data_IF_152392082841
#
_entry.id   IF_152392082841
#
_cell.length_a   1.000
_cell.length_b   1.000
_cell.length_c   1.000
_cell.angle_alpha   90.00
_cell.angle_beta   90.00
_cell.angle_gamma   90.00
#
_symmetry.space_group_name_H-M   'P 1'
#
loop_
_entity.id
_entity.type
_entity.pdbx_description
1 polymer ?
#
# COMPACT_ATOMS: atom_id res chain seq x y z
N UNK A 1 29.26 -34.08 5.02
CA UNK A 1 27.74 -33.11 5.27
C UNK A 1 28.11 -33.23 6.71
N UNK A 2 27.93 -31.32 6.77
CA UNK A 2 28.58 -31.18 8.59
C UNK A 2 27.36 -31.44 9.09
N UNK A 3 27.36 -31.81 10.33
CA UNK A 3 26.64 -32.04 11.14
C UNK A 3 26.07 -30.52 11.95
N UNK A 4 24.70 -30.18 11.50
CA UNK A 4 24.24 -28.63 12.20
C UNK A 4 24.46 -29.19 13.59
N UNK A 5 25.51 -28.43 14.36
CA UNK A 5 25.44 -28.65 15.69
C UNK A 5 23.77 -27.90 16.35
N UNK A 6 23.36 -28.37 16.74
CA UNK A 6 21.93 -27.91 17.93
C UNK A 6 22.34 -27.42 18.73
N UNK A 7 23.70 -26.81 18.91
CA UNK A 7 23.87 -25.78 19.81
C UNK A 7 22.85 -24.28 19.83
N UNK A 8 22.24 -24.16 20.90
CA UNK A 8 21.45 -23.04 21.88
C UNK A 8 22.25 -21.77 21.42
N UNK A 9 22.46 -20.68 20.46
CA UNK A 9 23.08 -19.35 20.27
C UNK A 9 22.75 -18.65 21.88
N UNK A 10 23.84 -18.12 22.46
CA UNK A 10 23.99 -17.08 23.69
C UNK A 10 23.68 -17.73 24.98
N UNK A 11 23.57 -18.88 25.06
CA UNK A 11 23.97 -19.80 26.14
C UNK A 11 24.63 -18.87 27.29
N UNK A 12 25.23 -18.17 27.54
CA UNK A 12 25.95 -17.74 28.18
C UNK A 12 25.31 -16.26 28.55
N UNK A 13 23.96 -15.71 28.48
CA UNK A 13 23.46 -15.10 28.56
C UNK A 13 21.86 -15.57 29.47
N UNK A 14 22.15 -15.74 30.61
CA UNK A 14 20.26 -16.71 31.45
C UNK A 14 19.63 -15.25 31.14
N UNK A 15 18.10 -16.02 30.44
CA UNK A 15 16.99 -15.06 30.88
C UNK A 15 16.75 -14.08 31.85
N UNK A 16 16.39 -12.70 31.74
CA UNK A 16 15.95 -12.02 32.86
C UNK A 16 14.60 -11.58 32.66
N UNK A 17 13.98 -11.87 34.03
CA UNK A 17 12.69 -11.78 33.93
C UNK A 17 12.50 -10.43 34.18
N UNK A 18 10.96 -10.31 34.15
CA UNK A 18 9.91 -8.51 33.77
C UNK A 18 10.43 -8.18 34.58
N UNK A 19 10.52 -8.64 35.99
CA UNK A 19 10.49 -8.54 37.58
C UNK A 19 11.71 -7.43 37.97
N UNK A 20 12.64 -8.48 37.20
CA UNK A 20 14.07 -8.19 37.35
C UNK A 20 14.19 -6.96 36.63
N UNK A 21 13.94 -6.80 35.72
CA UNK A 21 14.08 -5.45 34.44
C UNK A 21 13.44 -4.49 34.73
N UNK A 22 12.37 -4.65 35.35
CA UNK A 22 11.06 -3.12 35.82
C UNK A 22 12.20 -3.03 37.00
N UNK A 23 13.09 -3.65 37.95
CA UNK A 23 13.57 -3.32 39.21
C UNK A 23 14.39 -2.31 39.03
N UNK A 24 15.07 -2.99 37.86
CA UNK A 24 16.45 -1.65 37.60
C UNK A 24 15.72 -0.79 36.71
N UNK A 25 15.19 -0.50 36.03
CA UNK A 25 14.24 0.69 35.39
C UNK A 25 13.55 1.96 36.95
N UNK A 26 13.02 0.92 38.12
CA UNK A 26 12.43 1.99 38.67
C UNK A 26 13.84 2.14 39.30
N UNK A 27 15.05 1.94 39.57
CA UNK A 27 16.47 2.29 40.41
C UNK A 27 16.76 3.38 39.71
N UNK A 28 16.39 3.29 38.24
CA UNK A 28 17.56 4.64 37.45
C UNK A 28 16.24 5.49 37.47
N UNK A 29 15.22 5.49 37.15
CA UNK A 29 14.03 6.40 37.54
C UNK A 29 13.79 7.27 38.84
N UNK A 30 14.79 7.09 39.75
CA UNK A 30 15.52 7.39 41.08
C UNK A 30 14.13 8.63 41.73
N UNK A 31 13.20 7.59 42.06
CA UNK A 31 11.40 7.61 42.66
C UNK A 31 10.39 8.54 41.78
N UNK A 32 11.10 8.72 40.32
CA UNK A 32 10.03 8.93 39.25
C UNK A 32 9.25 8.36 39.26
N UNK A 33 7.57 8.59 39.11
CA UNK A 33 6.72 7.40 38.51
C UNK A 33 6.80 7.18 37.40
N UNK A 34 6.98 5.74 36.50
CA UNK A 34 7.13 4.66 35.86
C UNK A 34 5.92 5.43 34.85
N UNK A 35 4.51 5.43 35.19
CA UNK A 35 3.59 5.24 33.78
C UNK A 35 3.66 7.06 33.20
N UNK A 36 3.66 7.98 34.24
CA UNK A 36 4.09 9.15 33.82
C UNK A 36 5.46 9.74 33.00
N UNK A 37 6.63 8.62 33.17
CA UNK A 37 7.78 8.63 32.29
C UNK A 37 7.55 8.48 31.10
N UNK A 38 7.32 7.12 30.88
CA UNK A 38 7.88 5.49 29.79
C UNK A 38 6.19 5.34 29.66
N UNK A 39 5.27 5.49 30.07
CA UNK A 39 3.69 5.25 29.28
C UNK A 39 3.58 6.49 28.38
N UNK A 40 3.52 6.05 26.95
CA UNK A 40 2.83 7.41 26.14
C UNK A 40 1.30 6.74 26.48
N UNK A 41 0.75 8.14 26.94
CA UNK A 41 -0.96 8.13 26.51
C UNK A 41 -1.10 8.39 25.15
N UNK A 42 -1.67 8.02 24.22
CA UNK A 42 -2.40 8.05 22.78
C UNK A 42 -3.65 9.09 23.06
N UNK A 43 -3.82 9.97 22.16
CA UNK A 43 -5.01 10.81 21.62
C UNK A 43 -6.19 9.63 21.32
N UNK A 44 -5.96 8.60 21.16
CA UNK A 44 -6.88 7.47 20.61
C UNK A 44 -7.30 6.90 21.95
N UNK A 45 -7.00 7.35 23.36
CA UNK A 45 -7.43 6.75 24.54
C UNK A 45 -6.44 5.14 24.71
N UNK A 46 -5.72 4.52 24.10
CA UNK A 46 -5.24 3.74 24.77
C UNK A 46 -3.51 4.10 25.06
N UNK A 47 -2.96 3.12 25.71
CA UNK A 47 -1.48 3.72 26.69
C UNK A 47 -0.54 2.50 26.02
N UNK A 48 0.83 2.88 25.43
CA UNK A 48 1.66 2.62 24.71
C UNK A 48 3.04 2.35 25.80
N UNK A 49 3.07 0.77 26.42
CA UNK A 49 4.28 1.31 27.19
C UNK A 49 6.25 0.88 26.63
N UNK A 50 7.09 1.52 27.35
CA UNK A 50 8.37 1.34 26.64
C UNK A 50 8.86 0.11 25.92
N UNK A 51 8.36 -0.68 26.40
CA UNK A 51 9.05 -2.08 25.88
C UNK A 51 7.72 -3.31 26.19
N UNK A 52 7.66 -4.42 25.28
CA UNK A 52 6.76 -5.76 25.33
C UNK A 52 8.12 -6.76 24.87
N UNK A 53 7.68 -7.52 26.00
CA UNK A 53 7.81 -9.05 25.85
C UNK A 53 7.00 -10.08 25.61
N UNK A 54 7.54 -11.57 25.33
CA UNK A 54 7.23 -12.80 25.28
C UNK A 54 5.83 -13.40 25.88
N UNK A 55 5.63 -12.89 27.21
CA UNK A 55 4.35 -12.82 27.76
C UNK A 55 3.19 -11.82 27.42
N UNK A 56 3.58 -10.66 26.73
CA UNK A 56 2.64 -10.04 26.39
C UNK A 56 1.53 -10.14 24.93
N UNK A 57 2.56 -11.63 24.49
CA UNK A 57 2.20 -12.18 23.50
C UNK A 57 0.89 -12.82 23.52
N UNK A 58 0.80 -13.96 24.73
CA UNK A 58 0.37 -14.82 25.34
C UNK A 58 -1.17 -14.89 25.26
N UNK A 59 -1.68 -13.80 25.04
CA UNK A 59 -3.60 -13.79 25.23
C UNK A 59 -3.64 -13.14 23.91
N UNK A 60 -2.87 -13.38 22.42
CA UNK A 60 -3.22 -12.91 21.18
C UNK A 60 -3.45 -13.91 20.43
N UNK A 61 -4.03 -13.97 19.85
CA UNK A 61 -4.69 -15.19 19.01
C UNK A 61 -4.21 -15.33 17.86
N UNK A 62 -3.75 -13.72 17.22
CA UNK A 62 -3.37 -13.71 15.95
C UNK A 62 -1.82 -14.15 15.74
N UNK A 63 -0.91 -14.68 17.13
CA UNK A 63 0.42 -14.30 17.19
C UNK A 63 0.84 -15.65 15.87
N UNK A 64 0.01 -16.87 15.67
CA UNK A 64 0.48 -17.92 15.17
C UNK A 64 -0.13 -17.38 13.62
N UNK A 65 -1.07 -16.78 13.17
CA UNK A 65 -1.57 -16.55 11.74
C UNK A 65 -0.46 -16.27 10.82
N UNK A 66 -0.26 -17.67 9.82
CA UNK A 66 0.92 -16.81 8.58
C UNK A 66 0.24 -16.08 7.52
N UNK A 67 0.92 -15.19 7.00
CA UNK A 67 0.89 -14.11 5.73
C UNK A 67 -0.16 -15.26 4.83
N UNK A 68 -1.03 -14.48 4.61
CA UNK A 68 -2.22 -14.77 3.69
C UNK A 68 -3.23 -15.49 4.04
N UNK A 69 -3.42 -15.91 5.12
CA UNK A 69 -4.55 -16.42 6.26
C UNK A 69 -5.04 -15.29 6.92
N UNK A 70 -6.57 -15.32 6.79
CA UNK A 70 -7.15 -14.61 7.75
C UNK A 70 -7.41 -14.65 9.14
N UNK A 71 -7.45 -13.92 9.55
CA UNK A 71 -7.87 -12.34 9.02
C UNK A 71 -6.82 -11.03 8.41
N UNK A 72 -5.58 -11.99 7.60
CA UNK A 72 -4.78 -11.03 6.65
C UNK A 72 -4.24 -10.32 8.16
N UNK A 73 -4.01 -10.62 9.37
CA UNK A 73 -2.97 -9.25 10.02
C UNK A 73 -1.06 -9.83 9.64
N UNK A 74 -1.25 -10.28 8.90
CA UNK A 74 0.58 -10.33 8.58
C UNK A 74 0.68 -10.20 6.80
N UNK A 75 -0.45 -9.57 6.55
CA UNK A 75 -1.36 -9.17 4.85
C UNK A 75 -1.52 -10.34 4.01
N UNK A 76 -1.98 -10.37 2.62
CA UNK A 76 -2.72 -11.04 1.96
C UNK A 76 -2.11 -12.11 1.04
N UNK A 77 -0.69 -11.95 1.59
CA UNK A 77 0.52 -12.61 0.45
C UNK A 77 1.24 -13.71 1.21
N UNK A 78 0.68 -15.05 0.77
CA UNK A 78 1.47 -16.39 1.07
C UNK A 78 3.13 -16.30 0.87
N UNK A 79 3.79 -15.44 0.28
CA UNK A 79 4.26 -15.58 -0.60
C UNK A 79 5.17 -14.79 -1.47
N UNK A 80 6.30 -14.49 -0.76
CA UNK A 80 6.75 -12.89 -1.58
C UNK A 80 6.36 -11.39 -1.26
N UNK A 81 6.60 -10.61 -2.19
CA UNK A 81 5.99 -9.28 -1.86
C UNK A 81 5.83 -8.86 -3.29
N UNK A 82 4.70 -9.03 -4.52
CA UNK A 82 4.50 -9.13 -5.40
C UNK A 82 4.33 -7.66 -5.46
N UNK A 83 4.63 -6.55 -4.99
CA UNK A 83 4.72 -4.89 -5.44
C UNK A 83 4.68 -5.25 -7.45
N UNK A 84 3.92 -3.90 -7.85
CA UNK A 84 4.07 -3.61 -8.94
C UNK A 84 4.98 -2.19 -9.28
N UNK A 85 6.20 -2.52 -9.88
CA UNK A 85 6.97 -1.25 -10.18
C UNK A 85 5.91 -0.01 -10.89
N UNK A 86 5.89 1.02 -10.64
CA UNK A 86 4.75 2.02 -10.83
C UNK A 86 5.31 3.21 -11.14
N UNK A 87 4.60 3.62 -12.38
CA UNK A 87 4.75 5.07 -12.86
C UNK A 87 3.64 6.18 -12.96
N UNK A 88 3.87 6.86 -12.71
CA UNK A 88 2.60 7.84 -12.82
C UNK A 88 2.62 8.63 -13.69
N UNK A 89 1.87 9.58 -14.23
CA UNK A 89 1.81 10.61 -15.74
C UNK A 89 0.56 11.55 -15.27
N UNK A 90 1.16 13.00 -15.91
CA UNK A 90 0.19 13.57 -15.68
C UNK A 90 -0.56 13.99 -17.58
N UNK A 91 -1.60 13.90 -17.67
CA UNK A 91 -2.03 13.58 -19.14
C UNK A 91 -3.19 14.87 -19.14
N UNK A 92 -2.71 15.36 -19.91
CA UNK A 92 -3.37 16.17 -20.59
C UNK A 92 -4.02 15.62 -22.18
N UNK A 93 -5.37 15.43 -22.26
CA UNK A 93 -6.60 14.53 -22.65
C UNK A 93 -6.72 15.79 -23.83
N UNK A 94 -6.24 16.54 -24.31
CA UNK A 94 -6.05 17.50 -25.56
C UNK A 94 -4.68 16.71 -26.63
N UNK A 95 -3.82 16.46 -26.05
CA UNK A 95 -2.57 15.62 -26.11
C UNK A 95 -1.98 14.19 -25.36
N UNK A 96 -2.81 13.37 -25.46
CA UNK A 96 -2.69 12.34 -24.99
C UNK A 96 -1.62 11.14 -25.64
N UNK A 97 -1.65 11.37 -26.60
CA UNK A 97 -0.03 10.70 -27.24
C UNK A 97 1.14 10.71 -27.12
N UNK A 98 1.35 12.25 -25.89
CA UNK A 98 2.74 12.30 -25.54
C UNK A 98 2.81 11.36 -24.39
N UNK A 99 1.78 11.29 -23.32
CA UNK A 99 1.79 10.67 -22.07
C UNK A 99 1.49 9.17 -22.73
N UNK A 100 1.31 8.48 -24.11
CA UNK A 100 1.13 7.45 -24.14
C UNK A 100 2.52 6.90 -24.44
N UNK A 101 3.24 8.11 -25.31
CA UNK A 101 4.82 7.59 -26.01
C UNK A 101 5.60 7.12 -24.71
N UNK A 102 5.67 8.57 -23.48
CA UNK A 102 5.78 8.37 -22.30
C UNK A 102 5.94 6.83 -21.61
N UNK A 103 4.64 6.58 -21.67
CA UNK A 103 4.53 4.80 -21.18
C UNK A 103 5.01 3.59 -21.20
N UNK A 104 4.37 4.26 -22.48
CA UNK A 104 5.52 2.91 -23.76
C UNK A 104 6.65 3.03 -23.15
N UNK A 105 7.35 3.92 -23.39
CA UNK A 105 9.07 4.31 -23.28
C UNK A 105 9.37 3.19 -21.70
N UNK A 106 8.15 3.88 -20.68
CA UNK A 106 8.03 2.95 -19.52
C UNK A 106 7.63 1.90 -19.36
N UNK A 107 6.97 1.10 -19.89
CA UNK A 107 6.89 0.26 -20.17
C UNK A 107 8.18 -1.09 -20.94
N UNK A 108 8.53 -0.18 -21.86
CA UNK A 108 10.40 -0.87 -22.60
C UNK A 108 10.98 -1.09 -21.27
N UNK A 109 11.20 -0.23 -20.45
CA UNK A 109 12.21 -0.57 -18.95
C UNK A 109 11.58 -0.99 -17.91
N UNK A 110 10.60 -1.28 -17.62
CA UNK A 110 9.90 -2.49 -16.46
C UNK A 110 9.10 -2.08 -15.25
N UNK A 111 8.46 -1.06 -16.02
CA UNK A 111 7.60 -0.54 -15.71
C UNK A 111 6.06 -1.61 -15.52
N UNK A 112 5.83 -1.95 -14.71
CA UNK A 112 4.71 -3.08 -14.79
C UNK A 112 2.77 -2.27 -14.79
N UNK A 113 3.19 -1.38 -13.92
CA UNK A 113 1.38 -0.69 -13.30
C UNK A 113 1.56 1.20 -13.88
N UNK A 114 0.74 1.75 -14.47
CA UNK A 114 0.27 3.02 -15.09
C UNK A 114 -0.29 3.73 -14.20
N UNK A 115 -0.11 5.16 -14.14
CA UNK A 115 -0.85 5.94 -13.54
C UNK A 115 -1.29 6.89 -14.07
N UNK A 116 -2.79 7.80 -14.66
CA UNK A 116 -2.61 8.63 -15.54
C UNK A 116 -3.53 9.74 -14.58
N UNK A 117 -3.19 10.72 -14.29
CA UNK A 117 -3.86 11.71 -13.48
C UNK A 117 -4.43 12.62 -14.62
N UNK A 118 -5.86 12.81 -14.62
CA UNK A 118 -6.18 13.09 -16.00
C UNK A 118 -6.56 14.60 -15.69
N UNK A 119 -6.14 16.09 -15.75
CA UNK A 119 -6.36 17.19 -15.97
C UNK A 119 -8.16 17.95 -15.82
N UNK A 120 -8.17 18.48 -14.86
CA UNK A 120 -9.42 18.56 -14.96
C UNK A 120 -10.21 19.76 -16.27
N UNK A 121 -8.94 20.33 -16.65
CA UNK A 121 -9.44 21.45 -17.86
C UNK A 121 -9.47 20.68 -19.34
N UNK A 122 -9.62 19.47 -19.32
CA UNK A 122 -9.88 18.97 -20.52
C UNK A 122 -11.20 17.93 -20.81
N UNK A 123 -11.94 18.55 -21.38
CA UNK A 123 -13.06 17.49 -21.58
C UNK A 123 -12.60 16.22 -22.35
N UNK A 124 -13.11 14.81 -21.46
CA UNK A 124 -12.21 13.67 -22.08
C UNK A 124 -13.52 13.39 -23.26
N UNK A 125 -12.88 12.14 -23.95
CA UNK A 125 -13.65 11.65 -24.95
C UNK A 125 -12.96 10.45 -25.66
N UNK A 126 -13.89 9.43 -25.97
CA UNK A 126 -13.05 8.06 -26.45
C UNK A 126 -11.94 8.23 -27.35
N UNK A 127 -12.16 9.14 -28.66
CA UNK A 127 -10.87 9.10 -29.14
C UNK A 127 -9.44 9.64 -28.21
N UNK A 128 -9.82 10.39 -27.39
CA UNK A 128 -8.52 10.86 -25.88
C UNK A 128 -8.14 9.48 -25.42
N UNK A 129 -8.81 8.99 -25.07
CA UNK A 129 -8.53 7.76 -24.42
C UNK A 129 -8.10 6.92 -25.40
N UNK A 130 -8.69 6.26 -26.51
CA UNK A 130 -8.14 5.38 -27.45
C UNK A 130 -6.42 5.84 -27.67
N UNK A 131 -6.26 6.94 -27.98
CA UNK A 131 -4.75 7.47 -28.34
C UNK A 131 -4.01 7.21 -27.09
N UNK A 132 -4.48 7.40 -25.87
CA UNK A 132 -3.65 7.16 -24.24
C UNK A 132 -3.60 5.77 -24.31
N UNK A 133 -4.26 4.99 -24.66
CA UNK A 133 -4.24 3.15 -23.89
C UNK A 133 -3.66 2.36 -25.31
N UNK A 134 -3.53 3.32 -26.64
CA UNK A 134 -2.88 2.85 -27.40
C UNK A 134 -1.73 1.86 -26.98
N UNK A 135 -1.49 0.58 -28.15
CA UNK A 135 -0.78 -0.27 -27.72
C UNK A 135 -0.29 -0.88 -26.69
N UNK A 136 -1.25 -0.34 -25.63
CA UNK A 136 -0.98 -0.75 -24.25
C UNK A 136 -1.45 -1.90 -23.86
N UNK A 137 -0.61 -3.25 -23.69
CA UNK A 137 -1.43 -4.86 -23.06
C UNK A 137 -2.00 -4.81 -21.70
N UNK A 138 -3.05 -4.32 -21.93
CA UNK A 138 -4.00 -4.36 -20.46
C UNK A 138 -4.24 -5.96 -19.89
N UNK A 139 -3.95 -6.71 -20.69
CA UNK A 139 -3.63 -7.93 -19.85
C UNK A 139 -2.30 -8.19 -18.49
N UNK A 140 -1.77 -7.63 -19.09
CA UNK A 140 -0.48 -7.48 -18.57
C UNK A 140 -0.35 -6.01 -17.83
N UNK A 141 -0.45 -5.18 -18.25
CA UNK A 141 -0.04 -3.59 -17.46
C UNK A 141 -1.57 -3.36 -16.62
N UNK A 142 -1.41 -3.08 -15.10
CA UNK A 142 -1.75 -2.10 -14.37
C UNK A 142 -2.23 -1.09 -14.76
N UNK A 143 -3.46 -0.77 -15.30
CA UNK A 143 -3.86 1.12 -15.91
C UNK A 143 -4.57 1.62 -14.78
N UNK A 144 -4.08 2.90 -14.27
CA UNK A 144 -4.61 3.48 -12.69
C UNK A 144 -4.99 4.82 -13.53
N UNK A 145 -6.13 5.40 -13.35
CA UNK A 145 -6.92 6.74 -13.21
C UNK A 145 -7.22 7.56 -11.61
N UNK A 146 -6.30 8.63 -11.82
CA UNK A 146 -6.95 9.65 -11.40
C UNK A 146 -7.10 11.38 -11.50
N UNK A 147 -7.40 12.10 -10.99
CA UNK A 147 -7.69 13.40 -11.58
C UNK A 147 -9.62 14.19 -11.37
N UNK A 148 -9.80 13.42 -10.30
CA UNK A 148 -11.25 13.72 -9.83
C UNK A 148 -12.40 14.07 -10.40
N UNK A 149 -12.91 15.04 -10.95
CA UNK A 149 -14.22 15.40 -11.92
C UNK A 149 -13.87 14.51 -13.14
N UNK A 150 -12.68 15.19 -13.75
CA UNK A 150 -12.10 14.48 -14.98
C UNK A 150 -12.04 13.31 -15.43
N UNK A 151 -11.41 12.32 -14.04
CA UNK A 151 -11.54 10.80 -13.99
C UNK A 151 -12.98 10.20 -13.98
N UNK A 152 -13.81 11.15 -13.67
CA UNK A 152 -15.39 10.49 -13.59
C UNK A 152 -16.10 10.79 -15.12
N UNK A 153 -16.40 11.98 -15.66
CA UNK A 153 -16.32 12.25 -16.87
C UNK A 153 -15.45 10.82 -17.84
N UNK A 154 -14.22 10.34 -17.51
CA UNK A 154 -13.60 9.63 -18.95
C UNK A 154 -14.24 8.27 -18.45
N UNK A 155 -14.98 8.07 -17.30
CA UNK A 155 -15.26 6.88 -17.08
C UNK A 155 -16.09 6.08 -18.10
N UNK A 156 -16.78 6.52 -18.70
CA UNK A 156 -18.02 5.75 -19.73
C UNK A 156 -16.52 5.44 -21.09
N UNK A 157 -15.83 6.35 -21.21
CA UNK A 157 -14.66 6.43 -22.40
C UNK A 157 -13.47 4.92 -22.42
N UNK A 158 -13.59 4.88 -20.76
CA UNK A 158 -12.40 4.30 -20.25
C UNK A 158 -13.20 2.58 -20.53
N UNK A 159 -14.60 2.47 -20.22
CA UNK A 159 -15.27 1.27 -20.26
C UNK A 159 -15.33 0.74 -21.42
N UNK A 160 -15.90 1.58 -22.42
CA UNK A 160 -15.97 1.57 -23.83
C UNK A 160 -14.85 1.24 -24.43
N UNK A 161 -13.86 1.55 -24.14
CA UNK A 161 -12.19 1.41 -24.61
C UNK A 161 -11.98 -0.23 -23.98
N UNK A 162 -12.24 -0.58 -22.85
CA UNK A 162 -11.81 -2.14 -22.32
C UNK A 162 -12.95 -3.18 -22.58
N UNK A 163 -13.89 -2.95 -23.03
CA UNK A 163 -15.02 -3.52 -23.91
C UNK A 163 -14.10 -4.02 -25.08
N UNK A 164 -13.72 -2.90 -25.77
CA UNK A 164 -13.48 -3.07 -27.37
C UNK A 164 -11.87 -3.84 -27.58
N UNK A 165 -11.34 -3.52 -26.75
CA UNK A 165 -9.93 -4.37 -26.62
C UNK A 165 -10.20 -5.64 -26.94
N UNK A 166 -11.21 -6.41 -25.85
CA UNK A 166 -11.35 -7.86 -26.95
C UNK A 166 -10.54 -9.04 -25.02
N UNK A 167 -9.97 -7.96 -24.37
CA UNK A 167 -9.59 -8.55 -23.01
C UNK A 167 -10.54 -8.87 -21.87
N UNK A 168 -10.38 -9.78 -21.78
CA UNK A 168 -11.60 -10.26 -20.67
C UNK A 168 -11.64 -9.18 -19.29
N UNK A 169 -12.64 -9.41 -19.22
CA UNK A 169 -12.75 -7.93 -17.71
C UNK A 169 -12.07 -9.11 -16.52
N UNK A 170 -12.08 -9.93 -16.48
CA UNK A 170 -10.99 -10.77 -15.17
C UNK A 170 -9.59 -10.27 -15.20
N UNK A 171 -9.38 -10.43 -16.71
CA UNK A 171 -7.57 -10.15 -16.83
C UNK A 171 -7.05 -8.34 -16.16
N UNK A 172 -8.03 -7.17 -16.89
CA UNK A 172 -7.84 -6.34 -16.77
C UNK A 172 -7.80 -6.24 -14.91
N UNK A 173 -6.79 -5.17 -14.66
CA UNK A 173 -6.10 -4.28 -13.86
C UNK A 173 -6.10 -3.08 -13.58
N UNK A 174 -6.48 -2.87 -12.39
CA UNK A 174 -6.68 -0.97 -12.35
C UNK A 174 -7.59 -0.29 -11.45
N UNK A 175 -7.34 0.77 -10.94
CA UNK A 175 -8.06 1.76 -10.27
C UNK A 175 -8.88 2.84 -10.39
N UNK A 176 -9.72 3.33 -10.50
CA UNK A 176 -10.60 4.59 -10.68
C UNK A 176 -10.34 5.44 -9.30
N UNK A 177 -9.54 6.20 -9.54
CA UNK A 177 -9.76 7.32 -8.38
C UNK A 177 -10.58 8.44 -8.23
N UNK A 178 -11.65 8.37 -7.27
CA UNK A 178 -12.51 10.05 -7.56
C UNK A 178 -13.61 9.70 -6.34
N UNK A 179 -12.78 10.82 -5.48
CA UNK A 179 -13.76 10.80 -4.24
C UNK A 179 -14.51 12.29 -3.95
N UNK A 180 -15.60 12.15 -4.36
CA UNK A 180 -16.77 13.73 -4.32
C UNK A 180 -16.44 14.37 -3.02
N UNK A 181 -16.27 13.20 -2.11
CA UNK A 181 -16.42 14.29 -0.81
C UNK A 181 -15.18 15.02 -0.59
N UNK A 182 -13.99 14.82 -0.68
CA UNK A 182 -12.99 15.04 -0.58
C UNK A 182 -12.65 16.64 -1.64
N UNK A 183 -13.13 16.51 -2.80
CA UNK A 183 -13.57 17.66 -3.87
C UNK A 183 -14.17 18.65 -2.93
N UNK A 184 -15.46 18.34 -2.35
CA UNK A 184 -16.70 19.25 -1.58
C UNK A 184 -15.82 19.57 -0.77
N UNK A 185 -15.33 19.41 0.45
CA UNK A 185 -14.84 19.43 1.63
C UNK A 185 -13.54 20.91 0.92
N UNK A 186 -12.62 20.36 0.06
CA UNK A 186 -11.64 21.35 -0.44
C UNK A 186 -12.29 22.39 -1.21
N UNK A 187 -13.39 22.26 -2.12
CA UNK A 187 -13.61 23.10 -2.69
C UNK A 187 -14.99 23.61 -2.84
N UNK A 188 -16.12 22.82 -1.88
CA UNK A 188 -17.21 23.97 -1.68
C UNK A 188 -18.04 23.66 -2.54
N UNK A 189 -17.84 22.82 -3.52
CA UNK A 189 -18.56 22.01 -5.31
C UNK A 189 -18.72 20.93 -5.24
#
# INVERSE_FOLDING_TARGET
>A
MAEKSNEKLFTEFPPVSTAEWEAVIREDLKGADYDKKLVWKTLEGFSVRPYYRSEDLANLETVHVKPGDFPFVRGNHQKGNPWLIRQDFEVCLDKPTEANRKALDMLSRGVESLGFSLCSDCEPSYDSISRLLKDIDLSKVEVNFTGGSATAKALPFIIKYFEQSGVKPADIKGSIDYSPLTTFALKGK
#
